data_IF_296577264136
#
_entry.id   IF_296577264136
#
_cell.length_a   1.000
_cell.length_b   1.000
_cell.length_c   1.000
_cell.angle_alpha   90.00
_cell.angle_beta   90.00
_cell.angle_gamma   90.00
#
_symmetry.space_group_name_H-M   'P 1'
#
loop_
_entity.id
_entity.type
_entity.pdbx_description
1 polymer ?
#
# COMPACT_ATOMS: atom_id res chain seq x y z
N UNK A 1 7.61 11.93 -11.13
CA UNK A 1 7.68 11.64 -9.63
C UNK A 1 9.07 10.76 -9.40
N UNK A 2 9.51 11.38 -7.96
CA UNK A 2 11.12 10.37 -7.49
C UNK A 2 10.83 9.09 -6.72
N UNK A 3 11.68 8.14 -7.15
CA UNK A 3 11.57 6.77 -6.17
C UNK A 3 11.42 7.57 -4.48
N UNK A 4 11.85 8.44 -4.35
CA UNK A 4 11.43 8.99 -2.87
C UNK A 4 10.26 9.69 -2.66
N UNK A 5 9.74 9.99 -3.54
CA UNK A 5 8.42 10.25 -3.35
C UNK A 5 7.49 9.22 -3.33
N UNK A 6 7.86 8.05 -4.29
CA UNK A 6 6.79 6.85 -4.48
C UNK A 6 7.52 6.18 -3.34
N UNK A 7 8.31 6.29 -2.43
CA UNK A 7 8.15 5.28 -1.68
C UNK A 7 7.48 5.91 -0.22
N UNK A 8 7.64 7.31 -0.04
CA UNK A 8 7.14 7.80 1.22
C UNK A 8 5.64 7.83 0.54
N UNK A 9 4.53 7.74 -0.49
CA UNK A 9 3.63 7.65 -0.86
C UNK A 9 2.93 6.31 -0.55
N UNK A 10 3.72 5.28 -0.61
CA UNK A 10 3.63 4.12 -0.32
C UNK A 10 3.62 3.77 1.27
N UNK A 11 4.71 4.21 1.85
CA UNK A 11 4.86 4.44 3.19
C UNK A 11 3.32 5.67 4.28
N UNK A 12 3.04 6.46 3.95
CA UNK A 12 2.06 7.15 3.78
C UNK A 12 0.64 6.49 3.64
N UNK A 13 0.59 5.49 2.74
CA UNK A 13 -0.93 4.45 2.69
C UNK A 13 -0.65 3.39 3.96
N UNK A 14 0.20 3.36 3.96
CA UNK A 14 0.44 2.09 5.15
C UNK A 14 -0.14 2.58 6.45
N UNK A 15 0.44 3.64 6.96
CA UNK A 15 -0.11 4.35 7.72
C UNK A 15 -1.44 4.69 7.86
N UNK A 16 -1.77 5.61 7.00
CA UNK A 16 -3.14 5.66 6.66
C UNK A 16 -3.91 4.60 6.70
N UNK A 17 -3.30 3.33 6.51
CA UNK A 17 -4.38 2.10 6.15
C UNK A 17 -4.58 1.74 7.90
N UNK A 18 -3.58 2.05 8.51
CA UNK A 18 -3.44 1.13 9.85
C UNK A 18 -4.26 2.33 10.84
N UNK A 19 -4.13 3.42 10.77
CA UNK A 19 -4.95 4.76 11.61
C UNK A 19 -6.44 4.23 11.60
N UNK A 20 -6.74 4.21 9.96
CA UNK A 20 -8.16 3.80 9.77
C UNK A 20 -8.93 2.84 10.18
N UNK A 21 -7.76 1.36 10.16
CA UNK A 21 -8.06 0.25 10.41
C UNK A 21 -8.30 0.09 12.45
N UNK A 22 -7.50 0.85 13.10
CA UNK A 22 -7.99 1.63 14.57
C UNK A 22 -9.09 1.96 14.80
N UNK A 23 -9.43 3.00 14.28
CA UNK A 23 -10.55 3.79 14.36
C UNK A 23 -11.84 3.00 13.93
N UNK A 24 -12.13 2.14 13.18
CA UNK A 24 -13.31 1.34 12.92
C UNK A 24 -13.70 0.57 13.46
N UNK A 25 -14.84 1.37 14.56
CA UNK A 25 -15.85 0.36 15.72
C UNK A 25 -16.95 0.17 15.18
N UNK A 26 -18.21 -1.04 15.23
CA UNK A 26 -19.10 -1.09 15.19
C UNK A 26 -19.69 -0.42 13.95
N UNK A 27 -18.65 -1.83 13.02
CA UNK A 27 -19.26 -1.70 11.36
C UNK A 27 -19.78 -3.10 10.69
N UNK A 28 -20.01 -3.56 10.05
CA UNK A 28 -21.04 -4.41 9.52
C UNK A 28 -19.62 -5.56 9.49
N UNK A 29 -19.41 -6.88 9.30
CA UNK A 29 -18.24 -7.39 9.62
C UNK A 29 -18.12 -8.11 8.43
N UNK A 30 -18.84 -8.12 7.00
CA UNK A 30 -18.76 -8.24 5.83
C UNK A 30 -18.16 -7.36 5.30
N UNK A 31 -18.33 -6.17 5.34
CA UNK A 31 -17.81 -4.34 4.76
C UNK A 31 -15.94 -4.66 5.50
N UNK A 32 -16.38 -5.01 7.11
CA UNK A 32 -14.76 -4.93 7.57
C UNK A 32 -13.71 -6.54 6.87
N UNK A 33 -14.35 -7.66 6.56
CA UNK A 33 -13.98 -8.43 5.66
C UNK A 33 -13.58 -8.19 4.04
N UNK A 34 -13.96 -7.83 3.86
CA UNK A 34 -13.68 -6.93 2.40
C UNK A 34 -12.86 -5.94 2.42
N UNK A 35 -12.51 -5.00 2.96
CA UNK A 35 -11.49 -4.06 3.14
C UNK A 35 -9.95 -4.66 3.75
N UNK A 36 -10.55 -5.85 4.55
CA UNK A 36 -9.46 -6.88 5.27
C UNK A 36 -8.32 -7.40 4.17
N UNK A 37 -9.21 -7.98 3.12
CA UNK A 37 -8.92 -8.94 2.58
C UNK A 37 -8.20 -7.79 1.48
N UNK A 38 -8.76 -7.02 1.04
CA UNK A 38 -7.89 -5.65 -0.17
C UNK A 38 -6.49 -4.93 0.56
N UNK A 39 -6.52 -5.18 2.09
CA UNK A 39 -5.44 -4.58 2.84
C UNK A 39 -4.64 -5.37 2.56
N UNK A 40 -4.60 -6.87 2.97
CA UNK A 40 -3.93 -8.25 2.98
C UNK A 40 -3.03 -8.43 1.49
N UNK A 41 -3.70 -8.59 0.82
CA UNK A 41 -3.34 -8.36 -0.68
C UNK A 41 -2.73 -6.88 -0.78
N UNK A 42 -2.49 -5.90 -0.84
CA UNK A 42 -1.83 -4.68 -0.88
C UNK A 42 -0.49 -4.82 0.02
N UNK A 43 -0.98 -5.79 1.07
CA UNK A 43 0.21 -5.80 2.13
C UNK A 43 1.34 -6.62 1.77
N UNK A 44 1.04 -7.87 0.80
CA UNK A 44 1.73 -9.14 0.29
C UNK A 44 2.60 -8.02 -1.07
N UNK A 45 1.51 -7.76 -2.12
CA UNK A 45 2.58 -7.24 -2.77
C UNK A 45 3.32 -5.86 -2.70
N UNK A 46 3.08 -5.27 -1.69
CA UNK A 46 4.45 -4.45 -1.54
C UNK A 46 5.55 -5.21 -0.65
N UNK A 47 5.20 -6.44 -0.10
CA UNK A 47 5.88 -7.22 0.75
C UNK A 47 7.08 -7.94 -0.50
N UNK A 48 6.29 -8.57 -1.68
CA UNK A 48 6.94 -8.78 -2.76
C UNK A 48 7.59 -8.41 -3.55
N UNK A 49 7.08 -6.42 -3.72
CA UNK A 49 7.87 -5.94 -4.63
C UNK A 49 9.19 -5.19 -3.64
N UNK A 50 9.10 -5.26 -2.27
CA UNK A 50 10.37 -5.18 -1.50
C UNK A 50 11.11 -6.41 -1.70
N UNK A 51 11.19 -7.14 -1.88
CA UNK A 51 12.29 -8.65 -1.88
C UNK A 51 13.02 -8.52 -3.20
N UNK A 52 11.89 -8.29 -4.43
CA UNK A 52 12.23 -8.27 -5.36
C UNK A 52 13.30 -7.04 -5.67
N UNK A 53 13.21 -5.44 -5.07
CA UNK A 53 14.18 -4.86 -4.97
C UNK A 53 15.58 -5.09 -4.72
N UNK A 54 14.85 -5.45 -2.91
CA UNK A 54 16.15 -6.24 -2.31
C UNK A 54 17.26 -6.77 -3.06
N UNK A 55 16.72 -7.88 -3.55
CA UNK A 55 17.43 -8.98 -4.43
C UNK A 55 18.17 -8.12 -5.75
N UNK A 56 17.69 -6.97 -6.04
CA UNK A 56 18.35 -6.55 -7.36
C UNK A 56 17.45 -7.07 -8.43
N UNK A 57 16.21 -7.07 -8.63
CA UNK A 57 15.54 -7.94 -9.85
C UNK A 57 14.07 -6.81 -10.24
N UNK A 58 13.60 -7.09 -11.00
CA UNK A 58 12.71 -5.67 -11.41
C UNK A 58 11.60 -6.42 -11.27
N UNK A 59 10.41 -5.24 -10.04
CA UNK A 59 9.08 -6.36 -10.09
C UNK A 59 8.08 -5.98 -10.65
N UNK A 60 8.06 -7.03 -12.12
CA UNK A 60 7.06 -6.92 -12.98
C UNK A 60 5.65 -7.16 -12.56
N UNK A 61 4.92 -6.18 -13.09
CA UNK A 61 3.45 -6.11 -13.19
C UNK A 61 3.09 -5.10 -11.53
N UNK A 62 4.04 -4.81 -10.85
CA UNK A 62 3.38 -4.35 -9.68
C UNK A 62 3.30 -2.87 -9.45
N UNK A 63 3.59 -2.32 -10.86
CA UNK A 63 2.79 -0.75 -11.22
C UNK A 63 1.51 -1.01 -11.60
N UNK A 64 1.03 -1.85 -12.14
CA UNK A 64 -0.08 -1.82 -12.49
C UNK A 64 -1.25 -2.48 -11.67
N UNK A 65 -0.48 -3.31 -10.66
CA UNK A 65 -1.27 -3.99 -9.40
C UNK A 65 -1.59 -2.80 -8.59
N UNK A 66 -0.73 -2.15 -7.75
CA UNK A 66 -0.55 -0.89 -6.93
C UNK A 66 -1.73 0.06 -7.66
N UNK A 67 -1.87 0.21 -8.79
CA UNK A 67 -2.65 1.17 -9.65
C UNK A 67 -4.29 0.48 -9.27
N UNK A 68 -4.75 -0.24 -9.60
CA UNK A 68 -5.62 -1.45 -9.40
C UNK A 68 -6.32 -1.42 -8.01
N UNK A 69 -5.58 -0.98 -7.12
CA UNK A 69 -5.84 -1.63 -5.75
C UNK A 69 -6.28 -0.29 -5.16
N UNK A 70 -5.65 1.04 -5.51
CA UNK A 70 -6.33 2.39 -5.53
C UNK A 70 -7.60 2.51 -5.99
N UNK A 71 -8.27 2.34 -7.01
CA UNK A 71 -9.55 2.51 -7.86
C UNK A 71 -10.39 1.20 -6.86
N UNK A 72 -9.61 0.33 -6.51
CA UNK A 72 -10.51 -0.60 -5.65
C UNK A 72 -10.83 0.05 -4.20
N UNK A 73 -9.69 0.55 -3.70
CA UNK A 73 -10.13 0.98 -2.63
C UNK A 73 -11.15 2.36 -2.56
N UNK A 74 -10.93 2.96 -3.60
CA UNK A 74 -12.02 4.19 -3.63
C UNK A 74 -13.23 3.61 -4.23
N UNK A 75 -13.49 2.62 -4.86
CA UNK A 75 -14.90 2.04 -4.91
C UNK A 75 -15.44 0.81 -4.12
N UNK A 76 -14.69 0.41 -3.79
CA UNK A 76 -14.98 -0.91 -2.64
C UNK A 76 -15.17 -0.38 -0.80
N UNK A 77 -14.50 0.73 -0.38
CA UNK A 77 -14.11 1.00 0.70
C UNK A 77 -14.81 2.07 1.32
N UNK A 78 -15.61 3.22 -0.08
CA UNK A 78 -16.28 3.62 0.81
C UNK A 78 -16.97 3.63 2.05
N UNK A 79 -17.99 2.80 2.16
CA UNK A 79 -18.78 2.54 2.77
C UNK A 79 -18.42 2.43 4.31
N UNK A 80 -16.82 1.43 4.25
CA UNK A 80 -16.58 0.98 5.88
C UNK A 80 -16.11 2.18 5.97
N UNK A 81 -15.07 2.96 5.15
CA UNK A 81 -13.83 4.33 5.68
C UNK A 81 -14.55 5.22 5.47
N UNK A 82 -15.16 5.73 4.95
CA UNK A 82 -16.39 6.41 4.57
C UNK A 82 -15.39 7.36 2.85
N UNK A 83 -16.49 8.41 2.34
CA UNK A 83 -15.96 8.66 1.00
C UNK A 83 -14.15 9.35 0.86
N UNK A 84 -14.01 10.68 1.94
CA UNK A 84 -13.24 11.26 1.92
C UNK A 84 -11.51 10.29 2.64
N UNK A 85 -11.99 9.29 3.17
CA UNK A 85 -10.42 8.43 3.73
C UNK A 85 -10.57 7.15 2.01
N UNK A 86 -11.80 6.87 1.92
CA UNK A 86 -11.23 5.84 1.06
C UNK A 86 -10.58 6.73 -0.41
N UNK A 87 -10.77 8.02 -0.82
CA UNK A 87 -10.12 8.76 -1.93
C UNK A 87 -8.94 8.81 -1.39
N UNK A 88 -8.46 9.36 -0.24
CA UNK A 88 -7.01 10.10 0.20
C UNK A 88 -5.97 8.95 0.15
N UNK A 89 -7.00 7.62 0.79
CA UNK A 89 -5.94 6.30 0.87
C UNK A 89 -5.64 5.65 -0.48
N UNK A 90 -7.03 5.62 -1.31
CA UNK A 90 -6.69 5.16 -2.90
C UNK A 90 -5.72 6.44 -3.93
N UNK A 91 -5.82 7.48 -3.58
CA UNK A 91 -4.50 8.06 -4.37
C UNK A 91 -3.54 8.39 -4.08
N UNK A 92 -2.73 8.04 -2.44
CA UNK A 92 -1.77 7.72 -1.76
C UNK A 92 -0.91 6.51 -3.33
N UNK A 93 -2.07 5.51 -3.00
CA UNK A 93 -1.69 4.10 -3.86
C UNK A 93 -1.50 4.30 -5.44
N UNK A 94 -2.31 5.04 -5.97
CA UNK A 94 -2.39 5.50 -7.73
C UNK A 94 -1.25 6.76 -7.66
N UNK A 95 -0.79 7.13 -6.81
CA UNK A 95 0.53 8.60 -6.74
C UNK A 95 1.81 7.14 -6.74
N UNK A 96 1.51 6.22 -6.16
CA UNK A 96 2.92 5.63 -5.80
C UNK A 96 2.93 4.39 -7.05
N UNK A 97 2.10 4.70 -8.25
CA UNK A 97 2.57 3.63 -9.24
C UNK A 97 3.24 3.35 -9.87
N UNK A 98 3.97 4.25 -9.86
CA UNK A 98 5.36 3.87 -10.68
C UNK A 98 6.56 2.88 -9.81
N UNK A 99 6.00 2.20 -9.37
CA UNK A 99 6.95 1.41 -8.14
C UNK A 99 8.21 0.47 -9.11
N UNK A 100 8.07 0.30 -10.05
CA UNK A 100 9.09 -0.61 -10.84
C UNK A 100 10.09 0.47 -11.11
N UNK A 101 9.68 1.80 -11.20
CA UNK A 101 11.02 2.64 -11.50
C UNK A 101 11.82 2.61 -10.24
N UNK A 102 11.30 2.19 -9.22
CA UNK A 102 12.42 2.30 -7.83
C UNK A 102 13.81 1.58 -8.18
N UNK A 103 13.60 -0.21 -9.16
CA UNK A 103 14.82 -0.55 -9.47
C UNK A 103 15.98 0.19 -10.06
N UNK A 104 15.51 1.01 -11.56
CA UNK A 104 16.45 1.62 -11.86
C UNK A 104 17.05 3.11 -11.16
N UNK A 105 16.37 3.57 -9.94
CA UNK A 105 17.01 4.31 -9.24
C UNK A 105 17.33 3.79 -7.95
N UNK A 106 17.69 2.57 -7.18
CA UNK A 106 18.24 1.68 -6.68
C UNK A 106 19.95 1.12 -7.02
N UNK A 107 19.67 1.09 -8.54
CA UNK A 107 20.76 0.79 -9.41
C UNK A 107 22.01 2.24 -9.56
N UNK A 108 21.42 3.49 -9.61
CA UNK A 108 22.19 4.36 -9.88
C UNK A 108 22.35 4.96 -8.56
N UNK A 109 22.09 4.48 -7.49
CA UNK A 109 21.99 4.68 -6.17
C UNK A 109 21.13 6.27 -5.66
N UNK A 110 19.89 6.71 -6.61
CA UNK A 110 19.32 7.65 -6.10
C UNK A 110 18.66 7.46 -5.17
N UNK A 111 17.81 6.45 -4.73
CA UNK A 111 17.68 5.76 -3.39
C UNK A 111 18.51 4.69 -2.98
N UNK A 112 18.49 4.25 -1.35
CA UNK A 112 19.47 3.57 -1.00
C UNK A 112 18.48 2.52 0.02
N UNK A 113 18.83 1.55 0.49
CA UNK A 113 18.24 0.23 1.13
C UNK A 113 17.26 1.02 2.52
N UNK A 114 17.83 1.97 2.95
CA UNK A 114 16.60 2.48 4.09
C UNK A 114 15.64 3.26 3.39
N UNK A 115 15.50 3.97 1.99
CA UNK A 115 14.79 4.35 1.92
C UNK A 115 13.43 3.13 1.35
N UNK A 116 13.96 1.93 0.95
CA UNK A 116 13.38 0.96 0.10
C UNK A 116 13.15 0.19 1.59
N UNK A 117 13.25 -0.22 2.59
CA UNK A 117 12.77 -0.36 4.03
C UNK A 117 11.53 0.11 4.26
N UNK A 118 11.12 1.01 3.57
CA UNK A 118 9.83 1.90 4.15
C UNK A 118 8.59 1.44 2.78
N UNK A 119 8.75 0.24 1.90
CA UNK A 119 8.07 -0.22 1.49
C UNK A 119 7.52 -1.39 2.50
N UNK A 120 8.61 -2.04 3.08
CA UNK A 120 8.49 -3.13 4.14
C UNK A 120 7.95 -2.76 5.55
N UNK A 121 7.87 -1.41 5.47
CA UNK A 121 7.38 -0.89 6.80
C UNK A 121 5.91 -0.83 6.21
N UNK A 122 5.20 -0.21 5.24
CA UNK A 122 4.12 0.14 4.70
C UNK A 122 3.40 -1.61 4.15
N UNK A 123 4.24 -2.47 4.06
CA UNK A 123 3.58 -3.59 3.94
C UNK A 123 3.37 -4.56 5.38
N UNK A 124 4.52 -4.02 6.05
CA UNK A 124 3.64 -4.70 7.44
C UNK A 124 2.07 -3.99 8.51
N UNK A 125 2.43 -2.62 7.83
CA UNK A 125 1.02 -1.89 7.94
C UNK A 125 -0.12 -2.18 7.76
N UNK A 126 -0.24 -2.32 6.27
CA UNK A 126 -1.59 -2.98 5.41
C UNK A 126 -1.98 -4.38 6.16
N UNK A 127 -0.95 -5.37 6.57
CA UNK A 127 -0.86 -6.50 6.66
C UNK A 127 -1.75 -6.41 8.19
N UNK A 128 -0.75 -5.48 9.46
CA UNK A 128 -1.56 -5.39 10.88
C UNK A 128 -3.03 -5.08 10.37
N UNK A 129 -3.02 -3.31 9.59
CA UNK A 129 -4.77 -2.98 9.71
C UNK A 129 -5.29 -4.12 8.98
N UNK A 130 -5.43 -5.29 7.68
CA UNK A 130 -6.28 -6.02 7.25
C UNK A 130 -6.52 -7.13 8.78
N UNK A 131 -5.46 -7.46 9.66
CA UNK A 131 -6.11 -8.36 11.03
C UNK A 131 -7.12 -7.27 11.80
N UNK A 132 -6.93 -6.30 12.45
CA UNK A 132 -7.69 -5.76 12.88
C UNK A 132 -9.00 -5.48 12.84
N UNK A 133 -9.47 -5.57 11.32
CA UNK A 133 -10.10 -5.47 10.65
C UNK A 133 -11.05 -7.01 10.83
N UNK A 134 -10.41 -8.00 10.65
CA UNK A 134 -11.19 -9.38 10.97
C UNK A 134 -11.49 -9.38 12.59
N UNK A 135 -10.58 -9.25 13.12
CA UNK A 135 -11.16 -9.44 14.94
C UNK A 135 -12.17 -8.06 15.24
#
# INVERSE_FOLDING_TARGET
MTGLEIVQFLWAAGKTAYEIATGIKNKKEEDRRKVAELFQHIGQLLHETYLELDKGNYPYGHCRQIAIFGEQIKSKCKKLLGEEEAEKLGNLLISAHEVERLHGELNSGTINKWELAKLQEASGEFIAASKLLIF
#
